data_IF_251021478381
#
_entry.id   IF_251021478381
#
_cell.length_a   1.000
_cell.length_b   1.000
_cell.length_c   1.000
_cell.angle_alpha   90.00
_cell.angle_beta   90.00
_cell.angle_gamma   90.00
#
_symmetry.space_group_name_H-M   'P 1'
#
loop_
_entity.id
_entity.type
_entity.pdbx_description
1 polymer ?
#
# COMPACT_ATOMS: atom_id res chain seq x y z
N UNK A 1 -4.20 -14.80 23.80
CA UNK A 1 -3.79 -13.82 22.65
C UNK A 1 -4.66 -12.97 23.25
N UNK A 2 -2.94 -11.55 23.32
CA UNK A 2 -3.59 -10.27 23.29
C UNK A 2 -4.58 -9.83 22.24
N UNK A 3 -5.25 -8.86 22.13
CA UNK A 3 -6.30 -7.89 21.54
C UNK A 3 -5.20 -7.30 20.04
N UNK A 4 -5.78 -7.49 19.15
CA UNK A 4 -4.44 -6.61 17.97
C UNK A 4 -4.50 -4.84 18.49
N UNK A 5 -3.79 -4.63 18.17
CA UNK A 5 -3.60 -3.12 18.19
C UNK A 5 -3.36 -2.38 17.25
N UNK A 6 -4.80 -1.73 17.15
CA UNK A 6 -5.02 -0.75 16.22
C UNK A 6 -4.07 0.78 15.70
N UNK A 7 -3.64 1.16 14.75
CA UNK A 7 -3.33 2.35 14.79
C UNK A 7 -4.10 3.11 13.67
N UNK A 8 -4.41 4.14 13.64
CA UNK A 8 -5.17 5.35 12.66
C UNK A 8 -3.95 6.14 12.52
N UNK A 9 -3.40 6.63 11.17
CA UNK A 9 -2.72 7.90 11.03
C UNK A 9 -3.92 8.34 9.76
N UNK A 10 -3.62 9.63 10.27
CA UNK A 10 -4.78 10.75 9.47
C UNK A 10 -3.39 11.71 9.24
N UNK A 11 -3.62 12.43 7.91
CA UNK A 11 -1.88 12.76 7.25
C UNK A 11 -3.38 14.06 5.86
N UNK A 12 -2.98 15.13 6.15
CA UNK A 12 -3.15 16.08 4.93
C UNK A 12 -2.45 16.61 4.02
N UNK A 13 -2.97 16.44 2.77
CA UNK A 13 -2.32 16.74 1.36
C UNK A 13 -2.89 18.27 0.78
N UNK A 14 -1.64 18.97 0.53
CA UNK A 14 -2.15 19.57 -0.44
C UNK A 14 -2.33 19.45 -1.83
N UNK A 15 -2.03 18.12 -2.54
CA UNK A 15 -2.74 17.65 -3.51
C UNK A 15 -4.49 17.28 -3.85
N UNK A 16 -5.13 17.01 -4.79
CA UNK A 16 -6.49 16.30 -4.79
C UNK A 16 -6.40 15.15 -4.59
N UNK A 17 -7.69 14.34 -4.01
CA UNK A 17 -7.68 13.05 -3.17
C UNK A 17 -7.32 12.12 -4.74
N UNK A 18 -7.37 12.04 -5.41
CA UNK A 18 -7.73 11.50 -6.71
C UNK A 18 -6.12 11.54 -6.65
N UNK A 19 -5.56 12.44 -6.97
CA UNK A 19 -3.90 12.49 -7.53
C UNK A 19 -3.43 11.50 -6.35
N UNK A 20 -3.53 11.90 -5.34
CA UNK A 20 -2.99 11.33 -3.97
C UNK A 20 -3.72 9.85 -3.81
N UNK A 21 -4.87 9.36 -4.70
CA UNK A 21 -5.12 7.79 -4.10
C UNK A 21 -4.17 6.79 -5.31
N UNK A 22 -4.39 8.23 -7.12
CA UNK A 22 -3.53 7.52 -7.47
C UNK A 22 -2.15 6.92 -7.56
N UNK A 23 -1.19 8.24 -6.87
CA UNK A 23 0.10 7.90 -6.38
C UNK A 23 0.16 6.92 -5.55
N UNK A 24 -0.50 6.83 -4.57
CA UNK A 24 -0.17 5.88 -3.49
C UNK A 24 -0.79 4.39 -4.13
N UNK A 25 -1.26 4.79 -4.92
CA UNK A 25 -1.54 2.77 -5.46
C UNK A 25 -0.64 2.28 -6.67
N UNK A 26 0.32 3.08 -7.31
CA UNK A 26 1.49 2.91 -7.63
C UNK A 26 2.44 2.63 -6.52
N UNK A 27 2.35 1.49 -5.83
CA UNK A 27 3.53 1.23 -4.42
C UNK A 27 4.78 1.27 -4.94
N UNK A 28 5.61 1.28 -6.48
CA UNK A 28 6.76 1.16 -6.68
C UNK A 28 6.93 2.93 -6.68
N UNK A 29 6.11 4.03 -6.64
CA UNK A 29 6.46 5.41 -6.17
C UNK A 29 6.99 5.75 -4.91
N UNK A 30 6.66 4.65 -4.18
CA UNK A 30 6.87 4.30 -2.21
C UNK A 30 7.72 4.27 -1.77
N UNK A 31 8.61 3.35 -2.79
CA UNK A 31 9.99 2.84 -2.50
C UNK A 31 11.36 3.77 -2.41
N UNK A 32 11.16 4.94 -2.81
CA UNK A 32 12.12 6.36 -2.98
C UNK A 32 11.44 6.78 -1.33
N UNK A 33 10.44 6.61 -1.11
CA UNK A 33 9.48 7.84 0.38
C UNK A 33 9.90 6.64 1.53
N UNK A 34 9.62 5.47 1.34
CA UNK A 34 10.20 5.29 2.69
C UNK A 34 11.76 4.27 2.54
N UNK A 35 12.78 4.32 1.80
CA UNK A 35 13.47 4.00 2.09
C UNK A 35 13.49 2.24 1.52
N UNK A 36 12.81 1.98 0.64
CA UNK A 36 12.18 0.60 0.41
C UNK A 36 12.15 0.06 -1.01
N UNK A 37 12.66 -0.92 -1.02
CA UNK A 37 12.59 -1.80 -2.62
C UNK A 37 10.81 -2.50 -2.19
N UNK A 38 10.48 -2.00 -3.30
CA UNK A 38 9.26 -3.02 -3.59
C UNK A 38 9.27 -3.53 -4.71
N UNK A 39 8.95 -4.92 -5.11
CA UNK A 39 8.92 -5.71 -5.90
C UNK A 39 7.67 -6.76 -5.97
N UNK A 40 7.34 -6.24 -7.30
CA UNK A 40 5.53 -7.25 -7.42
C UNK A 40 6.13 -8.59 -7.79
N UNK A 41 5.56 -9.32 -7.09
CA UNK A 41 5.32 -10.89 -7.11
C UNK A 41 4.28 -10.96 -7.97
N UNK A 42 3.29 -10.44 -7.96
CA UNK A 42 1.85 -11.26 -8.51
C UNK A 42 0.68 -9.98 -8.85
N UNK A 43 0.38 -9.75 -10.12
CA UNK A 43 -0.41 -8.87 -10.43
C UNK A 43 -2.26 -9.13 -9.50
N UNK A 44 -2.68 -8.27 -9.48
CA UNK A 44 -4.28 -8.46 -8.94
C UNK A 44 -5.36 -9.19 -10.25
N UNK A 45 -6.57 -9.69 -9.40
CA UNK A 45 -7.37 -10.54 -10.62
C UNK A 45 -7.83 -9.87 -11.56
N UNK A 46 -8.43 -7.92 -11.46
CA UNK A 46 -8.92 -7.41 -12.33
C UNK A 46 -8.24 -6.40 -12.68
N UNK A 47 -7.03 -6.05 -12.04
CA UNK A 47 -5.54 -4.76 -12.64
C UNK A 47 -4.33 -5.36 -11.65
N UNK A 48 -3.58 -4.70 -12.26
CA UNK A 48 -2.37 -4.72 -11.46
C UNK A 48 -2.07 -4.46 -10.28
N UNK A 49 -2.35 -3.35 -9.62
CA UNK A 49 -2.44 -3.45 -8.24
C UNK A 49 -4.06 -3.76 -7.41
N UNK A 50 -4.78 -4.04 -8.21
CA UNK A 50 -6.21 -4.38 -8.08
C UNK A 50 -6.15 -5.79 -6.45
N UNK A 51 -7.28 -6.11 -6.21
CA UNK A 51 -7.49 -7.42 -5.22
C UNK A 51 -6.61 -8.65 -5.83
N UNK A 52 -6.24 -8.81 -4.58
CA UNK A 52 -5.00 -10.38 -4.95
C UNK A 52 -3.80 -10.07 -5.65
N UNK A 53 -3.44 -8.97 -5.69
CA UNK A 53 -2.38 -8.57 -5.95
C UNK A 53 -1.07 -8.81 -5.05
N UNK A 54 -0.05 -9.02 -5.34
CA UNK A 54 1.06 -9.61 -4.29
C UNK A 54 2.45 -8.51 -4.16
N UNK A 55 2.71 -7.57 -3.13
CA UNK A 55 4.06 -7.29 -3.32
C UNK A 55 5.11 -7.40 -2.36
N UNK A 56 6.59 -7.57 -2.59
CA UNK A 56 7.32 -7.79 -1.64
C UNK A 56 7.92 -6.71 -1.19
N UNK A 57 7.82 -6.28 0.10
CA UNK A 57 8.43 -5.07 0.89
C UNK A 57 9.44 -5.52 1.41
N UNK A 58 10.68 -4.68 1.62
CA UNK A 58 11.85 -4.40 1.78
C UNK A 58 12.62 -3.10 2.59
N UNK A 59 12.18 -3.20 3.66
CA UNK A 59 12.87 -1.96 3.97
C UNK A 59 14.10 -1.99 4.83
N UNK A 60 15.18 -1.05 4.22
CA UNK A 60 16.45 -1.75 5.20
C UNK A 60 17.07 -2.78 4.98
N UNK A 61 17.93 -2.98 6.29
CA UNK A 61 18.54 -4.50 6.38
C UNK A 61 17.66 -5.49 6.83
N UNK A 62 16.38 -5.30 7.24
CA UNK A 62 15.95 -6.11 7.79
C UNK A 62 15.03 -7.16 6.59
N UNK A 63 14.37 -8.42 6.88
CA UNK A 63 14.01 -9.42 5.62
C UNK A 63 12.57 -8.50 5.08
N UNK A 64 12.50 -8.67 3.83
CA UNK A 64 11.39 -8.61 3.21
C UNK A 64 10.62 -9.40 4.09
N UNK A 65 8.94 -8.90 3.60
CA UNK A 65 7.83 -9.44 4.00
C UNK A 65 6.96 -9.32 3.07
N UNK A 66 5.77 -10.03 2.25
CA UNK A 66 4.98 -10.22 1.61
C UNK A 66 3.52 -9.50 1.90
N UNK A 67 3.10 -8.87 0.89
CA UNK A 67 1.51 -8.31 1.17
C UNK A 67 0.82 -8.51 0.35
N UNK A 68 -0.37 -8.75 0.63
CA UNK A 68 -1.82 -8.79 -0.39
C UNK A 68 -2.69 -7.95 -0.27
N UNK A 69 -3.26 -7.27 -1.53
CA UNK A 69 -4.54 -6.05 -1.09
C UNK A 69 -4.96 -7.50 -1.25
N UNK A 70 -5.89 -6.82 -0.36
CA UNK A 70 -7.56 -7.63 0.40
C UNK A 70 -8.64 -7.43 -0.26
N UNK A 71 -8.79 -5.50 -0.41
CA UNK A 71 -9.87 -4.42 -0.72
C UNK A 71 -9.10 -3.45 -0.98
N UNK A 72 -9.75 -3.18 -2.44
CA UNK A 72 -9.79 -1.95 -3.02
C UNK A 72 -10.81 -1.04 -3.43
N UNK A 73 -11.27 -0.06 -2.29
CA UNK A 73 -12.32 0.73 -2.39
C UNK A 73 -11.84 2.46 -2.76
N UNK A 74 -12.66 2.82 -3.81
CA UNK A 74 -12.49 4.03 -3.93
C UNK A 74 -13.51 4.77 -3.09
N UNK A 75 -13.24 5.02 -1.51
CA UNK A 75 -13.76 6.21 -0.84
C UNK A 75 -13.54 7.52 -0.64
N UNK A 76 -13.95 8.61 -0.37
CA UNK A 76 -14.05 10.16 0.24
C UNK A 76 -12.66 9.99 0.99
N UNK A 77 -11.95 8.98 1.37
CA UNK A 77 -11.36 8.79 2.75
C UNK A 77 -10.60 8.05 2.56
N UNK A 78 -8.83 7.42 2.01
CA UNK A 78 -8.35 6.84 1.38
C UNK A 78 -7.94 6.01 2.77
N UNK A 79 -8.23 4.24 2.58
CA UNK A 79 -7.99 3.81 3.83
C UNK A 79 -6.77 2.67 2.98
N UNK A 80 -5.71 2.28 3.30
CA UNK A 80 -4.79 1.89 2.74
C UNK A 80 -4.89 0.45 3.79
N UNK A 81 -5.98 -0.22 3.83
CA UNK A 81 -5.45 -1.69 4.64
C UNK A 81 -4.67 -2.65 4.17
N UNK A 82 -3.39 -2.31 4.60
CA UNK A 82 -2.10 -3.27 4.32
C UNK A 82 -2.32 -4.86 5.61
#
# INVERSE_FOLDING_TARGET
>A
MAAPQRVHVVMDFESPPEVVFEALGEHENLGPVFGATVTRVRDGDTSRNGVGSVRRLKIGPLPGFEETTTDLSRVSRTVLVC
#
